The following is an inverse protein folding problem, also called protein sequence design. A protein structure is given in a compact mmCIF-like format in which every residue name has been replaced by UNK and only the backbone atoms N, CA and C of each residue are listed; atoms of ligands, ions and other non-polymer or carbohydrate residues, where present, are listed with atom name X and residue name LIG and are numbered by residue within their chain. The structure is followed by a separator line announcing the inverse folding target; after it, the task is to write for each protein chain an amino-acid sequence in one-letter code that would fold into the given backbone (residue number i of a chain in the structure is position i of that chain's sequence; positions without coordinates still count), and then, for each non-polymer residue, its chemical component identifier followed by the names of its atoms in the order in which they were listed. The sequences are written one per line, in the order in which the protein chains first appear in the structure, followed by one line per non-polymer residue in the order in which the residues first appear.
data_IF_544285909922
#
_entry.id   IF_544285909922
#
_cell.length_a   1.000
_cell.length_b   1.000
_cell.length_c   1.000
_cell.angle_alpha   90.00
_cell.angle_beta   90.00
_cell.angle_gamma   90.00
#
_symmetry.space_group_name_H-M   'P 1'
#
loop_
_entity.id
_entity.type
_entity.pdbx_description
1 polymer ?
#
# COMPACT_ATOMS: atom_id res chain seq x y z
N UNK A 1 5.11 -90.16 -9.81
CA UNK A 1 3.94 -88.79 -9.61
C UNK A 1 4.03 -88.08 -9.94
N UNK A 2 3.11 -87.46 -11.19
CA UNK A 2 3.62 -86.29 -11.86
C UNK A 2 2.14 -85.37 -11.16
N UNK A 3 2.44 -84.20 -11.22
CA UNK A 3 1.42 -83.23 -10.44
C UNK A 3 2.13 -81.99 -11.35
N UNK A 4 1.23 -81.44 -11.82
CA UNK A 4 0.89 -80.54 -13.43
C UNK A 4 0.87 -79.51 -12.05
N UNK A 5 1.44 -77.93 -12.24
CA UNK A 5 1.00 -77.23 -11.45
C UNK A 5 0.25 -76.12 -12.70
N UNK A 6 -0.81 -75.03 -12.43
CA UNK A 6 -1.77 -74.13 -12.39
C UNK A 6 -0.83 -73.11 -12.78
N UNK A 7 -1.01 -72.53 -13.51
CA UNK A 7 -0.74 -71.09 -14.04
C UNK A 7 -1.90 -70.25 -14.20
N UNK A 8 -1.48 -69.06 -12.54
CA UNK A 8 -2.61 -68.24 -12.49
C UNK A 8 -1.95 -67.16 -13.35
N UNK A 9 -3.14 -66.73 -14.20
CA UNK A 9 -2.59 -65.14 -14.74
C UNK A 9 -2.93 -64.64 -13.60
N UNK A 10 -1.83 -63.81 -13.15
CA UNK A 10 -2.08 -62.49 -12.59
C UNK A 10 -2.24 -60.97 -13.46
N UNK A 11 -3.87 -60.75 -13.21
CA UNK A 11 -4.26 -59.70 -13.43
C UNK A 11 -3.71 -58.87 -13.32
N UNK A 12 -3.09 -57.75 -14.16
CA UNK A 12 -2.46 -56.44 -14.13
C UNK A 12 -3.66 -55.63 -14.23
N UNK A 13 -4.23 -55.40 -13.25
CA UNK A 13 -5.35 -54.28 -12.61
C UNK A 13 -4.34 -52.97 -12.93
N UNK A 14 -4.11 -52.21 -13.66
CA UNK A 14 -3.55 -50.88 -13.83
C UNK A 14 -4.16 -49.94 -12.58
N UNK A 15 -4.22 -49.62 -11.23
CA UNK A 15 -4.85 -48.24 -11.01
C UNK A 15 -4.18 -47.45 -11.61
N UNK A 16 -5.31 -47.03 -12.54
CA UNK A 16 -4.76 -45.02 -12.83
C UNK A 16 -5.47 -44.26 -11.57
N UNK A 17 -4.64 -44.04 -11.29
CA UNK A 17 -3.96 -42.83 -9.82
C UNK A 17 -4.71 -41.43 -10.85
N UNK A 18 -5.87 -41.42 -10.71
CA UNK A 18 -6.50 -39.93 -11.03
C UNK A 18 -5.93 -38.75 -10.17
N UNK A 19 -4.80 -37.95 -9.91
CA UNK A 19 -3.96 -37.40 -9.55
C UNK A 19 -5.33 -35.87 -9.60
N UNK A 20 -5.78 -35.79 -8.97
CA UNK A 20 -7.25 -34.69 -8.81
C UNK A 20 -6.13 -33.35 -8.27
N UNK A 21 -5.75 -32.66 -9.33
CA UNK A 21 -5.09 -31.57 -8.97
C UNK A 21 -6.13 -30.45 -8.06
N UNK A 22 -5.93 -29.97 -6.44
CA UNK A 22 -6.45 -29.33 -6.15
C UNK A 22 -5.75 -27.87 -7.00
N UNK A 23 -6.02 -27.10 -7.15
CA UNK A 23 -6.11 -26.16 -7.62
C UNK A 23 -6.26 -24.94 -6.62
N UNK A 24 -5.17 -24.59 -5.76
CA UNK A 24 -4.69 -23.81 -4.46
C UNK A 24 -5.74 -22.34 -5.22
N UNK A 25 -6.58 -21.76 -5.32
CA UNK A 25 -7.08 -20.60 -5.54
C UNK A 25 -6.18 -19.70 -4.52
N UNK A 26 -4.95 -19.17 -4.72
CA UNK A 26 -4.50 -17.88 -4.20
C UNK A 26 -5.63 -16.95 -3.71
N UNK A 27 -6.16 -16.76 -2.83
CA UNK A 27 -7.09 -15.52 -2.97
C UNK A 27 -5.90 -14.45 -2.88
N UNK A 28 -6.15 -13.18 -3.89
CA UNK A 28 -5.06 -12.15 -3.04
C UNK A 28 -6.39 -11.64 -2.49
N UNK A 29 -5.54 -11.63 -0.99
CA UNK A 29 -5.69 -10.60 -0.36
C UNK A 29 -5.26 -9.33 -0.66
N UNK A 30 -6.49 -8.89 -0.64
CA UNK A 30 -6.57 -7.12 -1.02
C UNK A 30 -5.80 -6.83 0.46
N UNK A 31 -4.72 -5.67 0.37
CA UNK A 31 -4.11 -5.29 1.55
C UNK A 31 -5.66 -4.43 2.16
N UNK A 32 -5.64 -4.94 3.56
CA UNK A 32 -7.32 -4.13 3.89
C UNK A 32 -6.55 -2.62 3.86
N UNK A 33 -6.66 -1.34 3.63
CA UNK A 33 -6.57 0.27 3.51
C UNK A 33 -6.37 0.15 5.01
N UNK A 34 -5.39 0.96 5.21
CA UNK A 34 -5.10 1.09 6.72
C UNK A 34 -6.09 2.86 7.03
N UNK A 35 -6.97 1.94 8.07
CA UNK A 35 -7.86 3.11 8.41
C UNK A 35 -7.66 4.25 9.31
N UNK A 36 -6.11 4.55 9.85
CA UNK A 36 -5.51 5.59 10.44
C UNK A 36 -4.81 6.22 8.89
N UNK A 37 -4.40 5.53 7.98
CA UNK A 37 -3.61 6.27 6.53
C UNK A 37 -5.15 6.80 6.02
N UNK A 38 -6.12 6.31 5.90
CA UNK A 38 -7.47 6.88 5.40
C UNK A 38 -7.70 8.15 6.41
N UNK A 39 -8.27 8.15 7.22
CA UNK A 39 -8.11 9.19 7.48
C UNK A 39 -7.50 10.41 8.17
N UNK A 40 -6.11 10.38 7.86
CA UNK A 40 -5.47 11.33 8.02
C UNK A 40 -5.09 11.67 6.47
N UNK A 41 -5.39 11.14 5.13
CA UNK A 41 -5.98 11.35 3.55
C UNK A 41 -7.18 12.27 3.79
N UNK A 42 -8.19 11.79 4.12
CA UNK A 42 -9.16 12.72 3.94
C UNK A 42 -9.18 13.96 4.38
N UNK A 43 -8.76 13.92 5.19
CA UNK A 43 -8.02 15.43 6.48
C UNK A 43 -7.04 16.24 5.72
N UNK A 44 -5.75 15.67 5.20
CA UNK A 44 -4.54 16.51 4.96
C UNK A 44 -4.74 16.47 3.03
N UNK A 45 -5.35 15.19 2.53
CA UNK A 45 -5.10 15.10 1.33
C UNK A 45 -6.17 15.40 0.28
N UNK A 46 -6.87 15.15 0.51
CA UNK A 46 -8.51 15.08 -0.36
C UNK A 46 -9.18 16.23 -0.73
N UNK A 47 -8.50 17.13 -0.27
CA UNK A 47 -8.90 18.35 -0.61
C UNK A 47 -8.47 19.03 -1.70
N UNK A 48 -7.08 18.80 -2.08
CA UNK A 48 -6.70 18.50 -3.49
C UNK A 48 -6.48 17.39 -4.49
N UNK A 49 -6.06 16.60 -3.98
CA UNK A 49 -5.79 15.07 -4.65
C UNK A 49 -7.26 14.35 -4.62
N UNK A 50 -8.39 14.79 -4.37
CA UNK A 50 -9.67 14.24 -4.53
C UNK A 50 -9.82 13.07 -3.19
N UNK A 51 -11.34 12.81 -2.70
CA UNK A 51 -11.35 11.41 -2.05
C UNK A 51 -10.91 10.40 -2.81
N UNK A 52 -11.12 10.13 -3.58
CA UNK A 52 -11.03 8.76 -4.99
C UNK A 52 -9.25 9.12 -4.79
N UNK A 53 -8.58 9.97 -4.76
CA UNK A 53 -6.97 10.00 -5.33
C UNK A 53 -7.15 10.30 -6.74
N UNK A 54 -8.16 11.29 -7.30
CA UNK A 54 -7.88 11.11 -8.74
C UNK A 54 -7.05 12.61 -9.19
N UNK A 55 -6.74 13.44 -8.22
CA UNK A 55 -6.18 14.97 -8.21
C UNK A 55 -7.47 15.82 -8.59
N UNK A 56 -8.96 15.39 -8.20
CA UNK A 56 -10.05 16.59 -8.38
C UNK A 56 -10.32 16.86 -7.37
N UNK A 57 -10.01 16.95 -6.38
CA UNK A 57 -10.22 17.96 -5.35
C UNK A 57 -10.79 19.29 -5.25
N UNK A 58 -11.65 19.96 -4.36
CA UNK A 58 -12.33 20.75 -4.70
C UNK A 58 -11.00 22.00 -4.62
N UNK A 59 -9.80 22.12 -3.88
CA UNK A 59 -8.98 23.05 -4.07
C UNK A 59 -8.46 22.87 -5.04
N UNK A 60 -8.27 22.19 -5.98
CA UNK A 60 -7.33 21.46 -6.66
C UNK A 60 -7.30 22.76 -8.12
N UNK A 61 -8.49 23.35 -8.54
CA UNK A 61 -8.95 24.37 -9.22
C UNK A 61 -8.50 25.66 -9.20
N UNK A 62 -8.10 26.28 -7.05
CA UNK A 62 -7.56 27.26 -6.84
C UNK A 62 -5.92 27.29 -6.79
N UNK A 63 -5.17 26.06 -7.40
CA UNK A 63 -3.57 25.84 -7.39
C UNK A 63 -3.53 26.69 -8.98
N UNK A 64 -2.38 27.10 -8.97
CA UNK A 64 -1.66 27.30 -10.24
C UNK A 64 -0.65 26.21 -11.34
N UNK A 65 -0.95 25.05 -10.15
CA UNK A 65 -0.65 24.05 -11.10
C UNK A 65 -1.17 22.95 -10.76
N UNK A 66 -1.34 21.78 -11.81
CA UNK A 66 -1.97 20.31 -12.20
C UNK A 66 -1.95 19.93 -10.42
N UNK A 67 -2.94 19.18 -10.09
CA UNK A 67 -2.76 18.61 -8.89
C UNK A 67 -2.90 17.39 -9.46
N UNK A 68 -1.38 16.24 -9.27
CA UNK A 68 -1.66 14.45 -10.14
C UNK A 68 -2.64 14.18 -8.85
N UNK A 69 -2.89 12.72 -9.89
CA UNK A 69 -3.09 11.58 -9.43
C UNK A 69 -2.55 10.80 -8.93
N UNK A 70 -3.16 10.10 -7.77
CA UNK A 70 -2.31 9.12 -7.02
C UNK A 70 -2.63 7.66 -6.78
N UNK A 71 -3.90 7.56 -8.07
CA UNK A 71 -4.25 5.97 -8.17
C UNK A 71 -3.52 5.33 -8.70
N UNK A 72 -2.52 5.63 -9.53
CA UNK A 72 -1.57 5.30 -10.72
C UNK A 72 -0.40 5.42 -10.52
N UNK A 73 0.88 5.65 -9.42
CA UNK A 73 2.38 5.45 -8.87
C UNK A 73 2.85 4.25 -9.34
N UNK A 74 1.83 3.11 -9.11
CA UNK A 74 3.04 2.21 -9.32
C UNK A 74 3.16 1.77 -10.86
N UNK A 75 1.81 2.09 -11.77
CA UNK A 75 1.54 1.88 -12.86
C UNK A 75 2.48 2.71 -13.67
N UNK A 76 3.33 3.90 -13.31
CA UNK A 76 3.78 5.22 -13.91
C UNK A 76 5.59 4.46 -13.16
N UNK A 77 5.74 4.11 -12.38
CA UNK A 77 6.51 3.46 -11.90
C UNK A 77 6.89 2.17 -12.25
N UNK A 78 6.54 1.50 -13.58
CA UNK A 78 6.77 0.70 -13.95
C UNK A 78 6.44 -1.35 -13.22
N UNK A 79 4.80 -0.70 -12.48
CA UNK A 79 4.49 -1.46 -12.15
C UNK A 79 4.90 -1.91 -10.24
N UNK A 80 5.86 -0.93 -9.78
CA UNK A 80 5.99 -1.21 -8.77
C UNK A 80 6.04 0.67 -7.62
N UNK A 81 5.27 0.35 -6.20
CA UNK A 81 4.87 1.49 -5.99
C UNK A 81 6.25 2.12 -5.52
N UNK A 82 6.48 3.51 -5.79
CA UNK A 82 7.43 4.33 -5.46
C UNK A 82 7.59 4.77 -3.96
N UNK A 83 7.99 3.69 -2.70
CA UNK A 83 7.67 4.30 -1.48
C UNK A 83 8.58 4.92 -1.15
N UNK A 84 10.08 5.10 -0.91
CA UNK A 84 11.04 6.05 -1.12
C UNK A 84 10.52 7.47 -1.13
N UNK A 85 10.36 7.81 -2.46
CA UNK A 85 9.95 8.91 -3.19
C UNK A 85 8.43 9.64 -2.79
N UNK A 86 7.63 8.51 -2.53
CA UNK A 86 5.88 8.95 -1.99
C UNK A 86 6.10 9.22 -0.45
N UNK A 87 7.53 8.82 0.57
CA UNK A 87 7.30 9.51 2.03
C UNK A 87 8.32 10.40 2.08
N UNK A 88 9.28 10.82 0.80
CA UNK A 88 9.94 12.14 0.85
C UNK A 88 9.06 13.10 0.63
N UNK A 89 8.37 12.87 -0.72
CA UNK A 89 7.40 13.64 -1.22
C UNK A 89 6.52 14.28 -0.27
N UNK A 90 5.87 13.50 1.22
CA UNK A 90 4.97 13.99 1.62
C UNK A 90 5.48 14.57 2.77
N UNK A 91 6.56 14.02 3.53
CA UNK A 91 7.39 14.73 4.62
C UNK A 91 7.99 15.94 4.18
N UNK A 92 8.69 16.14 3.11
CA UNK A 92 8.83 17.77 2.34
C UNK A 92 10.27 18.21 3.31
N UNK A 93 10.45 17.47 4.01
CA UNK A 93 11.34 18.40 5.14
C UNK A 93 12.94 18.57 3.92
N UNK A 94 13.13 17.34 3.77
CA UNK A 94 14.41 17.33 2.77
C UNK A 94 14.24 17.37 1.54
N UNK A 95 15.54 18.20 0.68
CA UNK A 95 15.91 18.83 -0.56
C UNK A 95 15.26 20.29 -0.42
N UNK A 96 15.05 20.52 -2.02
CA UNK A 96 14.33 21.52 -2.38
C UNK A 96 13.17 22.04 -2.37
N UNK A 97 12.44 21.19 -1.80
CA UNK A 97 10.94 21.44 -1.28
C UNK A 97 10.87 22.09 -0.05
N UNK A 98 11.80 21.56 1.05
CA UNK A 98 11.72 22.63 2.24
C UNK A 98 11.59 24.00 2.15
N UNK A 99 12.04 24.49 0.74
CA UNK A 99 11.82 25.92 0.45
C UNK A 99 10.44 26.88 -0.28
N UNK A 100 9.77 25.85 0.32
CA UNK A 100 8.27 26.11 -0.67
C UNK A 100 8.12 25.20 -2.22
N UNK A 101 6.59 24.66 -1.85
CA UNK A 101 6.22 24.05 -2.86
C UNK A 101 4.46 24.20 -3.17
N UNK A 102 4.15 23.43 -3.95
CA UNK A 102 2.39 23.53 -4.30
C UNK A 102 1.74 22.80 -2.73
N UNK A 103 2.82 21.51 -3.01
CA UNK A 103 2.22 20.28 -1.38
C UNK A 103 3.05 21.14 -0.11
N UNK A 104 2.14 21.17 1.11
CA UNK A 104 2.43 21.19 1.90
C UNK A 104 3.47 20.18 2.99
N UNK A 105 4.65 20.87 3.52
CA UNK A 105 5.70 20.35 4.36
C UNK A 105 4.91 19.36 5.38
N UNK A 106 4.37 18.12 5.04
CA UNK A 106 3.45 17.32 6.21
C UNK A 106 4.42 16.60 7.53
N UNK A 107 5.70 16.21 7.13
CA UNK A 107 6.66 15.90 8.43
C UNK A 107 6.98 16.56 9.21
N UNK A 108 6.83 18.42 8.87
CA UNK A 108 7.07 19.50 9.81
C UNK A 108 5.65 20.05 10.64
N UNK A 109 4.77 20.13 9.91
CA UNK A 109 3.15 19.90 10.39
C UNK A 109 2.77 18.77 11.26
N UNK A 110 3.25 17.39 10.97
CA UNK A 110 2.71 16.51 11.94
C UNK A 110 3.59 16.62 12.82
N UNK A 111 4.96 16.61 13.48
CA UNK A 111 5.96 16.93 14.19
C UNK A 111 5.26 18.04 15.28
N UNK A 112 4.96 19.60 14.53
CA UNK A 112 4.41 20.14 15.57
C UNK A 112 3.36 20.39 15.93
N UNK A 113 1.99 19.31 15.16
CA UNK A 113 1.04 18.67 16.06
C UNK A 113 1.29 17.70 17.11
N UNK A 114 2.61 16.97 17.20
CA UNK A 114 2.37 15.56 18.39
C UNK A 114 3.26 16.93 19.18
N UNK A 115 4.17 18.11 18.80
CA UNK A 115 4.52 18.62 20.38
C UNK A 115 2.94 19.85 20.74
N UNK A 116 2.40 20.20 19.96
CA UNK A 116 0.90 20.44 20.37
C UNK A 116 0.20 19.75 21.42
N UNK A 117 0.11 18.55 21.51
CA UNK A 117 -0.61 17.32 21.52
C UNK A 117 -0.32 17.07 23.38
N UNK A 118 0.91 17.37 23.49
CA UNK A 118 1.43 16.91 24.47
C UNK A 118 2.04 15.35 24.52
N UNK A 119 2.14 14.76 23.05
CA UNK A 119 2.45 13.54 22.71
C UNK A 119 4.12 13.10 23.07
N UNK A 120 4.92 14.50 23.30
CA UNK A 120 6.58 14.23 23.33
C UNK A 120 6.45 13.71 24.90
N UNK A 121 6.11 14.16 25.93
CA UNK A 121 6.60 13.37 27.43
C UNK A 121 6.39 11.63 27.10
N UNK A 122 5.83 11.28 25.92
CA UNK A 122 5.79 9.76 25.83
C UNK A 122 7.62 8.85 25.52
N UNK A 123 7.42 7.64 24.71
CA UNK A 123 8.39 6.91 24.70
C UNK A 123 9.01 7.68 23.09
N UNK A 124 7.74 8.08 22.54
CA UNK A 124 7.77 8.52 20.74
C UNK A 124 8.33 9.91 20.86
N UNK A 125 9.29 10.41 20.13
CA UNK A 125 9.69 11.35 19.94
C UNK A 125 8.69 12.17 18.55
N UNK A 126 8.26 13.86 18.40
CA UNK A 126 7.34 14.15 17.69
C UNK A 126 7.90 13.87 16.50
N UNK A 127 8.85 13.88 15.89
CA UNK A 127 9.88 13.20 14.73
C UNK A 127 9.37 11.52 14.17
N UNK A 128 8.97 10.56 15.18
CA UNK A 128 8.89 9.44 15.09
C UNK A 128 7.39 9.25 14.84
N UNK A 129 6.42 10.17 16.02
CA UNK A 129 5.04 10.00 15.40
C UNK A 129 4.72 11.09 14.06
N UNK A 130 5.75 11.89 13.35
CA UNK A 130 5.41 12.40 12.30
C UNK A 130 5.42 11.43 10.86
N UNK A 131 6.37 10.53 11.33
CA UNK A 131 6.81 9.34 10.18
C UNK A 131 6.16 8.39 10.35
N UNK A 132 5.18 7.90 11.63
CA UNK A 132 4.31 6.97 11.42
C UNK A 132 3.53 7.29 10.95
N UNK A 133 2.81 8.52 10.83
CA UNK A 133 1.47 9.17 10.09
C UNK A 133 1.82 9.03 8.60
N UNK A 134 3.27 9.60 8.37
CA UNK A 134 3.61 9.51 6.92
C UNK A 134 3.29 7.72 6.34
N UNK A 135 4.04 7.06 6.99
CA UNK A 135 3.83 5.49 6.78
C UNK A 135 2.15 4.96 6.68
N UNK A 136 1.36 5.22 7.44
CA UNK A 136 0.22 5.00 7.63
C UNK A 136 -0.80 5.73 6.21
N UNK A 137 -0.21 6.89 6.06
CA UNK A 137 -0.76 7.70 4.53
C UNK A 137 -0.28 6.76 3.45
N UNK A 138 1.03 5.96 3.29
CA UNK A 138 1.74 5.80 2.34
C UNK A 138 1.22 4.11 2.46
N UNK A 139 0.58 3.35 3.34
CA UNK A 139 0.24 2.14 3.71
C UNK A 139 -1.37 2.40 2.77
N UNK A 140 -1.79 3.80 2.80
CA UNK A 140 -2.93 3.87 2.38
C UNK A 140 -3.11 4.60 0.74
N UNK A 141 -2.49 5.02 0.47
CA UNK A 141 -2.35 5.10 -1.29
C UNK A 141 -1.99 3.49 -1.51
N UNK A 142 -0.92 3.09 -0.96
CA UNK A 142 -0.84 1.63 -2.21
C UNK A 142 -2.04 1.00 -1.76
N UNK A 143 -2.97 1.35 -1.55
CA UNK A 143 -4.38 0.46 -0.95
C UNK A 143 -5.08 0.47 -2.28
N UNK A 144 -4.83 1.88 -2.47
CA UNK A 144 -6.13 3.02 -3.58
C UNK A 144 -5.48 2.79 -4.97
N UNK A 145 -3.84 2.12 -5.00
CA UNK A 145 -3.60 1.57 -6.61
C UNK A 145 -4.66 1.08 -7.92
N UNK A 146 -4.35 1.71 -8.99
CA UNK A 146 -5.21 0.51 -9.86
C UNK A 146 -3.94 0.01 -11.28
#
# INVERSE_FOLDING_TARGET
GRLEGARTTGDRMMRRATIAGALVALAASGAAADPVGRTEYMVACAGCHGESGLGDGPLAGLLQIETPGLTRLAAENGGEFPYADVIATIDGRDGLRAHGGPMPIWGERYAQAALASGAAEGTMTPDMMARARILSLTLYLISIQE
#
